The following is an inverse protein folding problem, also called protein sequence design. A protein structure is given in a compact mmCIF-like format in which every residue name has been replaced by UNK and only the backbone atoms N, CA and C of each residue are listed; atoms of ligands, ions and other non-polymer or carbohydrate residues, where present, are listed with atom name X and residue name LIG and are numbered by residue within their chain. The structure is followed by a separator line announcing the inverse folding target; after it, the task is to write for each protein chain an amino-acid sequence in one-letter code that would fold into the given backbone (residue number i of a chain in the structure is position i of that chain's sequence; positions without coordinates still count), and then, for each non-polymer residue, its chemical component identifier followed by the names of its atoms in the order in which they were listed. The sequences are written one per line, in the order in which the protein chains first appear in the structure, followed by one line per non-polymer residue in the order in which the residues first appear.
data_IF_000827542179
#
_entry.id   IF_000827542179
#
_cell.length_a   1.000
_cell.length_b   1.000
_cell.length_c   1.000
_cell.angle_alpha   90.00
_cell.angle_beta   90.00
_cell.angle_gamma   90.00
#
_symmetry.space_group_name_H-M   'P 1'
#
loop_
_entity.id
_entity.type
_entity.pdbx_description
1 polymer ?
#
# COMPACT_ATOMS: atom_id res chain seq x y z
N UNK A 1 36.43 32.56 29.98
CA UNK A 1 35.47 32.37 29.38
C UNK A 1 34.30 31.93 28.78
N UNK A 2 33.62 30.88 29.25
CA UNK A 2 32.85 29.72 28.43
C UNK A 2 32.33 30.30 27.29
N UNK A 3 32.58 29.54 25.44
CA UNK A 3 31.96 29.23 24.53
C UNK A 3 30.34 29.15 24.51
N UNK A 4 29.55 28.48 25.92
CA UNK A 4 28.44 28.25 25.87
C UNK A 4 28.09 29.49 26.54
N UNK A 5 28.67 30.60 26.73
CA UNK A 5 27.86 31.93 26.93
C UNK A 5 27.09 32.84 25.45
N UNK A 6 27.54 32.14 24.50
CA UNK A 6 26.93 32.96 23.37
C UNK A 6 25.94 32.07 22.80
N UNK A 7 25.08 31.09 23.23
CA UNK A 7 24.11 30.63 22.61
C UNK A 7 22.51 31.15 23.25
N UNK A 8 22.72 31.63 24.34
CA UNK A 8 21.55 32.28 24.88
C UNK A 8 20.56 33.52 24.65
N UNK A 9 19.34 33.74 23.86
CA UNK A 9 19.36 34.96 23.93
C UNK A 9 19.11 36.05 24.82
N UNK A 10 19.44 37.11 24.77
CA UNK A 10 19.55 38.65 25.35
C UNK A 10 18.06 38.78 25.66
N UNK A 11 17.59 38.15 27.20
CA UNK A 11 16.41 38.72 28.25
C UNK A 11 16.29 38.05 29.22
N UNK A 12 17.31 37.16 30.20
CA UNK A 12 16.58 36.45 30.85
C UNK A 12 18.12 37.15 32.16
N UNK A 13 17.53 38.23 33.06
CA UNK A 13 18.54 38.92 34.28
C UNK A 13 18.29 37.89 34.95
N UNK A 14 20.04 37.32 35.72
CA UNK A 14 20.02 37.06 37.01
C UNK A 14 19.32 37.19 38.12
N UNK A 15 18.19 37.17 38.53
CA UNK A 15 18.42 37.05 40.44
C UNK A 15 18.77 35.66 40.80
N UNK A 16 19.40 35.49 41.50
CA UNK A 16 19.95 34.87 43.30
C UNK A 16 19.20 33.40 43.13
N UNK A 17 20.09 32.47 43.03
CA UNK A 17 20.73 31.62 43.36
C UNK A 17 19.30 30.92 44.71
N UNK A 18 18.53 29.72 43.53
CA UNK A 18 18.07 28.20 44.52
C UNK A 18 18.19 27.55 43.08
N UNK A 19 18.57 26.39 43.69
CA UNK A 19 19.09 25.43 42.76
C UNK A 19 18.09 24.81 42.37
N UNK A 20 17.18 25.00 41.36
CA UNK A 20 16.31 24.20 39.84
C UNK A 20 17.40 23.60 39.36
N UNK A 21 17.72 22.76 39.54
CA UNK A 21 17.95 21.13 39.05
C UNK A 21 16.55 21.09 37.75
N UNK A 22 17.27 20.98 36.63
CA UNK A 22 16.35 21.52 35.17
C UNK A 22 15.89 20.27 35.50
N UNK A 23 14.85 19.67 35.71
CA UNK A 23 14.27 19.08 35.61
C UNK A 23 14.24 18.39 34.19
N UNK A 24 14.76 17.41 34.00
CA UNK A 24 15.34 17.47 31.83
C UNK A 24 13.67 16.48 31.98
N UNK A 25 13.04 17.43 31.30
CA UNK A 25 11.84 16.52 30.58
C UNK A 25 11.77 15.53 30.47
N UNK A 26 10.80 14.33 31.13
CA UNK A 26 10.66 12.70 30.58
C UNK A 26 9.78 12.68 29.37
N UNK A 27 10.70 11.88 28.63
CA UNK A 27 10.05 11.58 27.31
C UNK A 27 10.24 12.92 26.23
N UNK A 28 11.38 13.43 26.17
CA UNK A 28 12.14 14.21 25.15
C UNK A 28 12.98 13.84 24.09
N UNK A 29 13.54 11.99 24.72
CA UNK A 29 14.03 11.50 23.72
C UNK A 29 13.45 10.27 23.80
N UNK A 30 14.03 9.85 22.44
CA UNK A 30 13.34 8.83 21.45
C UNK A 30 14.95 7.58 20.74
N UNK A 31 14.68 6.44 21.25
CA UNK A 31 16.22 5.66 21.03
C UNK A 31 15.46 5.18 19.13
N UNK A 32 16.31 5.42 18.20
CA UNK A 32 16.61 4.70 16.70
C UNK A 32 16.27 3.01 16.79
N UNK A 33 15.40 2.40 16.32
CA UNK A 33 15.58 1.29 16.25
C UNK A 33 16.53 0.35 15.11
N UNK A 34 16.90 1.43 14.20
CA UNK A 34 17.99 0.63 13.22
C UNK A 34 19.64 0.76 13.46
N UNK A 35 19.82 1.98 14.37
CA UNK A 35 21.37 2.48 14.64
C UNK A 35 21.44 3.08 16.07
N UNK A 36 20.63 2.19 17.59
CA UNK A 36 20.67 2.62 18.58
C UNK A 36 20.88 4.17 18.98
N UNK A 37 20.87 5.09 18.20
CA UNK A 37 21.01 6.43 18.60
C UNK A 37 19.85 7.09 19.14
N UNK A 38 20.13 7.69 20.15
CA UNK A 38 19.50 8.55 21.12
C UNK A 38 18.75 9.96 20.72
N UNK A 39 18.11 10.14 20.00
CA UNK A 39 17.41 11.26 19.13
C UNK A 39 16.02 12.29 19.94
N UNK A 40 16.81 13.92 19.95
CA UNK A 40 15.35 14.66 20.40
C UNK A 40 14.33 14.38 19.70
N UNK A 41 13.14 14.57 20.45
CA UNK A 41 11.77 14.15 19.38
C UNK A 41 11.42 15.73 18.90
N UNK A 42 11.80 17.17 19.62
CA UNK A 42 11.34 17.80 18.64
C UNK A 42 12.20 17.52 17.57
N UNK A 43 12.95 17.31 17.62
CA UNK A 43 14.06 17.28 16.01
C UNK A 43 14.18 15.83 15.26
N UNK A 44 13.36 15.19 15.82
CA UNK A 44 13.08 13.73 15.15
C UNK A 44 11.45 14.38 14.02
N UNK A 45 10.54 15.52 15.08
CA UNK A 45 9.59 15.81 14.44
C UNK A 45 9.60 16.68 13.55
N UNK A 46 10.21 17.87 13.41
CA UNK A 46 11.07 18.55 12.65
C UNK A 46 11.50 17.62 11.39
N UNK A 47 11.85 16.76 11.71
CA UNK A 47 13.05 15.92 10.38
C UNK A 47 11.84 14.63 10.15
N UNK A 48 10.71 14.88 10.07
CA UNK A 48 9.33 14.24 9.89
C UNK A 48 9.44 12.29 10.25
N UNK A 49 9.82 12.21 11.33
CA UNK A 49 10.23 11.05 11.77
C UNK A 49 11.42 9.87 11.23
N UNK A 50 12.22 11.17 10.50
CA UNK A 50 12.92 10.68 9.94
C UNK A 50 14.43 10.36 10.67
N UNK A 51 15.43 9.09 10.99
CA UNK A 51 16.22 9.48 11.79
C UNK A 51 17.31 10.07 11.24
N UNK A 52 17.94 11.30 11.61
CA UNK A 52 19.06 12.07 11.01
C UNK A 52 20.13 11.27 11.03
N UNK A 53 20.45 10.73 12.11
CA UNK A 53 22.11 10.20 11.81
C UNK A 53 21.86 8.53 10.90
N UNK A 54 21.01 7.66 10.47
CA UNK A 54 21.09 6.88 9.46
C UNK A 54 20.02 6.92 8.59
N UNK A 55 18.90 7.71 8.78
CA UNK A 55 17.61 8.02 7.39
C UNK A 55 16.50 6.44 7.70
N UNK A 56 16.74 5.85 9.13
CA UNK A 56 15.81 5.00 8.95
C UNK A 56 14.36 5.95 9.76
N UNK A 57 13.63 5.43 8.40
CA UNK A 57 12.15 6.15 8.65
C UNK A 57 11.43 5.40 9.81
N UNK A 58 11.02 6.16 10.81
CA UNK A 58 10.21 5.70 12.24
C UNK A 58 9.11 5.45 11.70
N UNK A 59 8.24 4.84 12.36
CA UNK A 59 6.71 5.16 12.21
C UNK A 59 6.21 6.25 12.79
N UNK A 60 5.10 6.82 12.04
CA UNK A 60 4.45 7.91 12.38
C UNK A 60 2.27 7.69 11.95
N UNK A 61 1.78 8.22 12.91
CA UNK A 61 0.93 8.26 13.19
C UNK A 61 -0.18 8.67 11.68
N UNK A 62 -1.53 8.18 11.15
CA UNK A 62 -2.36 8.60 10.02
C UNK A 62 -2.24 10.22 10.31
N UNK A 63 -3.19 10.46 10.92
CA UNK A 63 -3.48 11.89 11.03
C UNK A 63 -2.09 13.03 10.96
N UNK A 64 -1.19 12.68 11.56
CA UNK A 64 0.08 13.14 11.46
C UNK A 64 0.98 13.13 10.15
N UNK A 65 0.73 12.64 9.45
CA UNK A 65 1.08 11.63 8.27
C UNK A 65 0.60 12.92 7.08
N UNK A 66 -0.84 12.63 7.39
CA UNK A 66 -1.70 13.87 6.12
C UNK A 66 -1.36 14.97 6.93
N UNK A 67 -1.42 15.38 7.85
CA UNK A 67 -0.95 16.80 8.39
C UNK A 67 0.58 17.27 7.39
N UNK A 68 1.57 16.57 7.68
CA UNK A 68 3.00 16.63 7.21
C UNK A 68 2.52 17.07 5.70
N UNK A 69 1.54 15.78 4.87
CA UNK A 69 1.34 15.70 3.40
C UNK A 69 0.76 16.71 2.68
N UNK A 70 -0.60 16.91 3.48
CA UNK A 70 -1.21 18.10 2.58
C UNK A 70 -0.62 19.76 3.31
N UNK A 71 -1.41 20.76 2.02
CA UNK A 71 -1.16 22.06 2.48
C UNK A 71 -2.10 22.18 4.11
N UNK A 72 -1.36 23.22 5.06
CA UNK A 72 -2.20 23.61 6.45
C UNK A 72 -3.78 24.28 5.78
N UNK A 73 -3.69 25.13 5.07
CA UNK A 73 -5.46 25.48 4.36
C UNK A 73 -6.40 24.35 4.24
N UNK A 74 -7.41 24.49 4.56
CA UNK A 74 -8.54 24.21 3.74
C UNK A 74 -8.78 22.25 3.98
N UNK A 75 -8.06 21.64 4.81
CA UNK A 75 -8.27 20.56 4.95
C UNK A 75 -9.45 19.73 5.71
N UNK A 76 -9.78 18.84 5.78
CA UNK A 76 -11.80 18.58 5.67
C UNK A 76 -11.15 16.87 6.35
N UNK A 77 -11.12 16.86 7.03
CA UNK A 77 -11.65 15.45 7.60
C UNK A 77 -12.95 14.97 6.92
N UNK A 78 -12.85 13.70 5.92
CA UNK A 78 -14.32 13.20 5.46
C UNK A 78 -14.73 11.51 6.06
N UNK A 79 -15.52 11.24 6.56
CA UNK A 79 -16.31 10.34 6.49
C UNK A 79 -15.78 9.15 8.30
N UNK A 80 -15.27 10.85 8.69
CA UNK A 80 -14.84 10.58 10.56
C UNK A 80 -15.88 9.63 11.36
N UNK A 81 -17.33 9.89 10.88
CA UNK A 81 -18.61 8.57 11.21
C UNK A 81 -18.52 7.33 10.97
N UNK A 82 -17.59 7.04 10.00
CA UNK A 82 -17.26 5.50 10.15
C UNK A 82 -16.73 4.77 11.18
N UNK A 83 -17.09 4.03 11.79
CA UNK A 83 -16.75 3.06 12.93
C UNK A 83 -16.33 1.48 12.95
N UNK A 84 -15.96 1.10 13.34
CA UNK A 84 -16.13 -0.77 13.01
C UNK A 84 -17.25 -0.87 14.03
N UNK A 85 -17.35 -2.28 13.50
CA UNK A 85 -19.09 -2.86 14.27
C UNK A 85 -19.28 -4.46 14.27
N UNK A 86 -18.67 -4.25 15.58
CA UNK A 86 -18.41 -6.03 16.21
C UNK A 86 -19.93 -6.93 15.41
N UNK A 87 -20.13 -7.42 14.42
CA UNK A 87 -21.11 -7.90 13.92
C UNK A 87 -21.15 -9.73 14.55
N UNK A 88 -19.94 -9.93 14.64
CA UNK A 88 -19.89 -11.32 15.13
C UNK A 88 -19.96 -11.63 16.53
N UNK A 89 -19.56 -10.72 16.88
CA UNK A 89 -19.36 -10.76 18.95
C UNK A 89 -18.08 -11.18 18.88
N UNK A 90 -17.54 -11.19 18.26
CA UNK A 90 -16.09 -11.93 18.67
C UNK A 90 -15.40 -11.73 19.77
N UNK A 91 -15.01 -12.85 20.25
CA UNK A 91 -14.44 -13.07 21.13
C UNK A 91 -12.86 -14.03 21.44
N UNK A 92 -11.84 -12.99 21.90
CA UNK A 92 -10.56 -14.60 22.24
C UNK A 92 -10.28 -14.36 23.97
N UNK A 93 -8.92 -13.69 23.93
CA UNK A 93 -9.12 -13.57 25.20
C UNK A 93 -9.24 -12.13 25.81
N UNK A 94 -9.69 -11.76 24.54
CA UNK A 94 -10.61 -10.28 24.92
C UNK A 94 -11.87 -10.25 23.79
N UNK A 95 -13.19 -9.58 24.64
CA UNK A 95 -14.21 -9.12 23.69
C UNK A 95 -13.69 -8.11 22.10
N UNK A 96 -13.81 -8.59 20.99
CA UNK A 96 -13.56 -7.36 20.20
C UNK A 96 -13.93 -5.71 20.54
N UNK A 97 -14.85 -5.61 20.55
CA UNK A 97 -15.72 -4.50 21.71
C UNK A 97 -14.32 -3.39 22.64
N UNK A 98 -13.76 -4.24 23.40
CA UNK A 98 -12.70 -3.92 24.46
C UNK A 98 -11.71 -3.67 23.72
N UNK A 99 -11.19 -4.13 22.45
CA UNK A 99 -10.01 -4.06 22.10
C UNK A 99 -10.32 -3.09 21.01
N UNK A 100 -11.13 -2.66 20.28
CA UNK A 100 -11.78 -1.63 19.76
C UNK A 100 -11.42 -0.29 20.53
N UNK A 101 -12.18 -0.12 21.80
CA UNK A 101 -12.31 1.08 22.86
C UNK A 101 -10.67 1.16 23.48
N UNK A 102 -10.25 0.17 23.46
CA UNK A 102 -8.17 0.17 24.09
C UNK A 102 -7.44 1.07 23.06
N UNK A 103 -8.22 -0.08 21.22
CA UNK A 103 -7.17 1.05 20.38
C UNK A 103 -7.42 2.19 20.08
N UNK A 104 -8.85 2.85 20.19
CA UNK A 104 -9.57 4.26 20.10
C UNK A 104 -9.02 5.00 21.21
N UNK A 105 -8.76 4.91 22.72
CA UNK A 105 -7.91 5.18 23.56
C UNK A 105 -6.69 5.78 22.70
N UNK A 106 -5.86 4.58 22.74
CA UNK A 106 -4.26 4.58 22.98
C UNK A 106 -3.83 5.57 21.54
N UNK A 107 -4.96 5.64 20.52
CA UNK A 107 -4.46 5.97 19.49
C UNK A 107 -5.17 7.73 19.03
N UNK A 108 -6.14 8.11 19.70
CA UNK A 108 -7.30 9.17 19.49
C UNK A 108 -7.91 8.83 18.05
N UNK A 109 -8.05 7.63 17.55
CA UNK A 109 -8.34 7.40 16.17
C UNK A 109 -9.46 6.51 16.30
N UNK A 110 -10.61 6.58 15.33
CA UNK A 110 -11.80 5.72 15.10
C UNK A 110 -11.77 4.58 14.48
N UNK A 111 -11.04 4.59 13.65
CA UNK A 111 -10.60 2.95 13.20
C UNK A 111 -8.87 3.42 12.63
N UNK A 112 -8.59 2.49 12.27
CA UNK A 112 -6.83 2.17 11.56
C UNK A 112 -7.12 2.96 10.24
N UNK A 113 -8.14 3.68 9.67
CA UNK A 113 -7.54 4.79 8.36
C UNK A 113 -8.30 6.23 8.68
N UNK A 114 -7.71 6.88 8.51
CA UNK A 114 -8.14 8.54 8.23
C UNK A 114 -8.40 8.65 6.87
N UNK A 115 -8.89 9.58 6.78
CA UNK A 115 -9.21 10.31 4.99
C UNK A 115 -9.41 11.33 5.06
N UNK A 116 -8.57 12.49 4.14
CA UNK A 116 -8.67 13.80 4.49
C UNK A 116 -8.74 13.88 2.95
N UNK A 117 -9.53 15.31 2.72
CA UNK A 117 -9.59 16.19 1.03
C UNK A 117 -8.70 17.65 1.62
N UNK A 118 -8.29 17.76 0.73
CA UNK A 118 -6.88 19.20 0.71
C UNK A 118 -6.76 19.39 0.10
N UNK A 119 -5.75 20.41 -0.59
CA UNK A 119 -4.72 20.63 -1.48
C UNK A 119 -3.35 20.06 -1.20
N UNK A 120 -2.62 19.49 -2.34
CA UNK A 120 -1.17 19.74 -2.44
C UNK A 120 -0.56 20.93 -3.24
N UNK A 121 -0.34 21.71 -2.27
CA UNK A 121 0.75 22.93 -3.00
C UNK A 121 -0.36 23.65 -4.13
N UNK A 122 -1.64 23.60 -3.97
CA UNK A 122 -2.85 24.28 -3.74
C UNK A 122 -3.54 23.39 -5.13
N UNK A 123 -2.73 22.27 -5.45
CA UNK A 123 -3.37 21.27 -6.01
C UNK A 123 -4.36 20.43 -5.39
N UNK A 124 -6.01 20.42 -5.92
CA UNK A 124 -6.35 19.14 -4.73
C UNK A 124 -6.51 17.80 -4.85
N UNK A 125 -6.75 17.65 -3.72
CA UNK A 125 -6.66 15.99 -3.55
C UNK A 125 -7.20 15.19 -2.58
N UNK A 126 -7.62 13.89 -2.23
CA UNK A 126 -8.07 13.28 -1.29
C UNK A 126 -6.50 12.55 -0.77
N UNK A 127 -6.26 12.21 0.39
CA UNK A 127 -5.43 11.44 0.70
C UNK A 127 -5.93 10.82 1.87
N UNK A 128 -5.46 9.36 2.21
CA UNK A 128 -6.00 8.76 3.39
C UNK A 128 -4.91 7.63 3.91
N UNK A 129 -4.89 7.94 4.58
CA UNK A 129 -3.74 7.51 5.73
C UNK A 129 -3.63 6.29 6.82
N UNK A 130 -3.21 4.71 6.81
CA UNK A 130 -3.25 3.91 7.28
C UNK A 130 -2.95 4.17 9.13
N UNK A 131 -3.36 3.86 10.54
CA UNK A 131 -2.95 4.27 11.73
C UNK A 131 -2.37 2.78 12.00
N UNK A 132 -1.15 2.33 11.63
CA UNK A 132 -0.87 0.81 12.18
C UNK A 132 -0.92 0.97 13.76
N UNK A 133 -0.81 1.69 14.55
CA UNK A 133 -1.13 1.55 15.76
C UNK A 133 -2.88 0.97 16.42
N UNK A 134 -3.39 1.42 15.36
CA UNK A 134 -4.64 0.52 15.14
C UNK A 134 -5.12 -0.57 14.88
N UNK A 135 -4.25 -1.72 15.80
CA UNK A 135 -4.90 -3.13 15.26
C UNK A 135 -3.95 -3.50 14.67
N UNK A 136 -2.53 -2.57 14.15
CA UNK A 136 -1.41 -3.54 13.32
C UNK A 136 -2.11 -2.99 11.93
N UNK A 137 -3.02 -1.43 12.03
CA UNK A 137 -3.34 -1.38 10.67
C UNK A 137 -4.17 -2.10 9.86
N UNK A 138 -4.62 -2.97 10.37
CA UNK A 138 -5.73 -4.17 10.01
C UNK A 138 -6.88 -3.78 9.21
N UNK A 139 -6.76 -4.35 8.07
CA UNK A 139 -8.04 -3.62 7.14
C UNK A 139 -9.73 -4.54 7.56
N UNK A 140 -10.44 -3.59 8.26
CA UNK A 140 -11.93 -4.62 8.31
C UNK A 140 -13.08 -3.35 7.66
N UNK A 141 -13.97 -3.66 8.35
CA UNK A 141 -15.07 -3.08 7.54
C UNK A 141 -14.85 -1.33 7.68
N UNK A 142 -14.36 -0.83 8.58
CA UNK A 142 -14.20 0.72 8.91
C UNK A 142 -13.50 1.22 7.62
N UNK A 143 -12.30 0.39 8.11
CA UNK A 143 -10.74 0.90 6.77
C UNK A 143 -11.38 0.95 5.41
N UNK A 144 -12.26 -0.48 4.81
CA UNK A 144 -12.52 -0.63 3.35
C UNK A 144 -13.66 0.29 3.16
N UNK A 145 -14.30 0.42 4.17
CA UNK A 145 -15.73 1.66 4.05
C UNK A 145 -15.06 2.84 3.49
N UNK A 146 -14.45 3.34 4.66
CA UNK A 146 -14.05 4.89 4.59
C UNK A 146 -12.77 4.73 3.17
N UNK A 147 -12.25 3.92 3.15
CA UNK A 147 -11.20 3.61 1.23
C UNK A 147 -12.36 4.29 0.41
N UNK A 148 -13.29 3.29 -0.08
CA UNK A 148 -14.27 3.03 -0.92
C UNK A 148 -15.17 4.08 -1.20
N UNK A 149 -15.41 4.91 -0.08
CA UNK A 149 -16.36 6.60 0.08
C UNK A 149 -14.92 7.56 -0.26
N UNK A 150 -13.64 7.20 0.21
CA UNK A 150 -12.78 8.71 -0.11
C UNK A 150 -12.59 8.18 -1.66
N UNK A 151 -12.74 7.46 -1.79
CA UNK A 151 -12.39 6.92 -3.85
C UNK A 151 -13.65 7.39 -4.46
N UNK A 152 -14.92 7.14 -3.89
CA UNK A 152 -15.85 7.57 -4.89
C UNK A 152 -15.91 9.00 -4.54
N UNK A 153 -15.77 9.48 -3.58
CA UNK A 153 -15.26 11.53 -3.74
C UNK A 153 -14.38 11.64 -4.73
N UNK A 154 -13.63 11.18 -4.69
CA UNK A 154 -11.85 11.71 -5.47
C UNK A 154 -12.85 11.21 -7.08
N UNK A 155 -13.55 10.37 -7.68
CA UNK A 155 -14.06 9.76 -8.93
C UNK A 155 -15.70 11.03 -9.20
N UNK A 156 -16.10 11.40 -7.97
CA UNK A 156 -17.36 12.59 -8.08
C UNK A 156 -16.57 13.34 -8.64
N UNK A 157 -15.61 14.13 -7.91
CA UNK A 157 -15.06 15.46 -7.90
C UNK A 157 -13.76 15.90 -8.92
N UNK A 158 -13.22 14.21 -9.08
CA UNK A 158 -12.23 14.20 -10.33
C UNK A 158 -11.32 14.86 -9.76
N UNK A 159 -10.75 14.28 -8.59
CA UNK A 159 -9.70 14.83 -8.44
C UNK A 159 -8.67 13.31 -7.72
N UNK A 160 -7.30 13.76 -7.92
CA UNK A 160 -6.25 12.75 -7.17
C UNK A 160 -7.12 11.72 -5.60
N UNK A 161 -6.80 10.56 -6.01
CA UNK A 161 -6.55 9.88 -4.57
C UNK A 161 -4.86 9.21 -4.14
N UNK A 162 -4.57 9.56 -2.69
CA UNK A 162 -3.56 9.41 -2.67
C UNK A 162 -3.48 8.38 -1.16
N UNK A 163 -2.99 6.99 -1.02
CA UNK A 163 -3.13 5.98 -0.66
C UNK A 163 -1.95 5.65 0.21
N UNK A 164 -1.42 6.38 2.34
CA UNK A 164 -0.80 5.70 2.93
C UNK A 164 -0.53 4.57 3.65
N UNK A 165 -0.44 3.52 3.15
CA UNK A 165 -0.94 2.02 3.05
C UNK A 165 0.36 1.77 4.55
N UNK A 166 -0.50 1.18 5.42
CA UNK A 166 0.48 0.69 6.49
C UNK A 166 -0.19 -0.30 7.28
N UNK A 167 -0.40 -1.71 7.13
CA UNK A 167 -0.91 -2.41 7.87
C UNK A 167 -0.30 -3.99 7.49
N UNK A 168 -0.70 -4.63 8.77
CA UNK A 168 -0.22 -6.06 9.17
C UNK A 168 -0.96 -7.08 8.52
N UNK A 169 -2.55 -6.54 7.64
CA UNK A 169 -3.40 -7.93 6.87
C UNK A 169 -4.80 -7.09 7.08
N UNK A 170 -5.56 -8.45 6.96
CA UNK A 170 -6.74 -8.58 7.28
C UNK A 170 -7.57 -8.51 8.45
N UNK A 171 -8.34 -7.53 9.03
CA UNK A 171 -8.55 -7.94 9.92
C UNK A 171 -9.52 -9.15 10.87
N UNK A 172 -8.55 -10.38 11.27
CA UNK A 172 -9.37 -11.52 11.51
C UNK A 172 -10.37 -11.51 12.22
N UNK A 173 -10.57 -10.39 13.66
CA UNK A 173 -11.72 -10.48 14.60
C UNK A 173 -13.23 -9.99 13.20
N UNK A 174 -13.24 -9.73 12.07
CA UNK A 174 -14.57 -9.55 11.45
C UNK A 174 -14.64 -10.11 10.14
N UNK A 175 -13.55 -11.85 10.26
CA UNK A 175 -13.16 -12.53 9.46
C UNK A 175 -13.39 -12.25 8.12
N UNK A 176 -15.11 -12.99 7.34
CA UNK A 176 -14.92 -12.83 5.84
C UNK A 176 -15.40 -11.50 5.45
N UNK A 177 -16.09 -10.51 6.41
CA UNK A 177 -16.11 -8.95 6.28
C UNK A 177 -14.97 -7.76 5.84
N UNK A 178 -13.70 -8.56 6.45
CA UNK A 178 -12.66 -7.64 6.02
C UNK A 178 -11.82 -8.92 4.96
N UNK A 179 -11.93 -9.74 4.70
CA UNK A 179 -11.41 -9.85 3.32
C UNK A 179 -12.45 -9.39 1.94
N UNK A 180 -13.39 -9.71 2.12
CA UNK A 180 -14.72 -8.76 1.16
C UNK A 180 -14.38 -7.13 1.01
N UNK A 181 -13.49 -6.58 1.97
CA UNK A 181 -12.95 -5.06 1.76
C UNK A 181 -11.79 -5.37 0.51
N UNK A 182 -10.68 -6.00 0.41
CA UNK A 182 -10.15 -6.56 -0.93
C UNK A 182 -10.80 -6.43 -2.02
N UNK A 183 -11.71 -6.92 -1.99
CA UNK A 183 -12.41 -7.02 -3.49
C UNK A 183 -13.32 -5.68 -3.49
N UNK A 184 -14.15 -4.95 -2.53
CA UNK A 184 -14.33 -3.63 -2.75
C UNK A 184 -13.30 -2.64 -2.98
N UNK A 185 -12.29 -2.68 -2.50
CA UNK A 185 -11.41 -1.64 -2.93
C UNK A 185 -10.48 -1.63 -3.99
N UNK A 186 -10.97 -3.26 -4.38
CA UNK A 186 -9.73 -3.09 -5.84
C UNK A 186 -11.55 -2.80 -6.63
N UNK A 187 -12.72 -2.97 -6.46
CA UNK A 187 -13.45 -2.60 -8.00
C UNK A 187 -13.71 -1.18 -7.59
N UNK A 188 -13.83 -0.50 -6.55
CA UNK A 188 -13.66 1.27 -7.06
C UNK A 188 -12.58 1.75 -7.53
N UNK A 189 -11.39 1.21 -7.06
CA UNK A 189 -9.92 1.64 -7.58
C UNK A 189 -10.06 1.24 -9.11
N UNK A 190 -10.58 0.34 -9.90
CA UNK A 190 -10.75 -0.22 -11.52
C UNK A 190 -11.58 0.99 -11.82
N UNK A 191 -12.78 1.88 -10.95
CA UNK A 191 -13.76 2.53 -11.42
C UNK A 191 -12.88 3.87 -11.46
N UNK A 192 -12.31 4.31 -10.59
CA UNK A 192 -10.87 5.57 -10.71
C UNK A 192 -10.06 5.58 -11.94
N UNK A 193 -9.78 4.33 -12.52
CA UNK A 193 -9.00 4.13 -13.39
C UNK A 193 -9.68 4.11 -15.01
N UNK A 194 -10.90 3.72 -15.04
CA UNK A 194 -11.64 3.54 -15.81
C UNK A 194 -12.10 5.02 -16.02
N UNK A 195 -11.95 6.11 -15.10
CA UNK A 195 -12.23 7.41 -15.51
C UNK A 195 -11.33 8.70 -15.68
N UNK A 196 -9.83 7.82 -15.47
CA UNK A 196 -9.01 8.70 -15.84
C UNK A 196 -8.41 9.29 -14.62
N UNK A 197 -9.27 8.94 -13.47
CA UNK A 197 -8.79 9.95 -11.95
C UNK A 197 -7.79 9.02 -11.18
N UNK A 198 -6.19 9.99 -11.06
CA UNK A 198 -5.05 9.51 -10.60
C UNK A 198 -5.59 8.55 -9.19
N UNK A 199 -4.67 7.07 -8.91
CA UNK A 199 -4.67 6.77 -7.65
C UNK A 199 -3.28 6.00 -7.59
N UNK A 200 -2.45 7.03 -6.36
CA UNK A 200 -1.35 6.37 -6.04
C UNK A 200 -0.98 6.30 -4.80
N UNK A 201 -0.64 4.83 -4.48
CA UNK A 201 -0.30 3.98 -3.68
C UNK A 201 1.00 3.84 -3.31
N UNK A 202 0.86 4.85 -1.73
CA UNK A 202 2.74 5.12 -0.75
C UNK A 202 2.29 3.92 0.13
N UNK A 203 3.49 2.81 0.19
CA UNK A 203 3.57 1.83 0.79
C UNK A 203 4.93 2.15 1.25
N UNK A 204 4.38 2.33 3.20
CA UNK A 204 4.96 2.28 4.53
C UNK A 204 4.87 1.51 5.13
N UNK A 205 6.28 1.69 6.17
CA UNK A 205 6.57 0.15 6.81
C UNK A 205 5.55 -0.41 8.01
N UNK A 206 5.09 -1.59 8.32
CA UNK A 206 5.30 -2.87 7.18
C UNK A 206 3.44 -2.50 6.47
N UNK A 207 3.67 -3.51 5.19
CA UNK A 207 2.49 -3.67 4.50
C UNK A 207 2.21 -5.24 4.27
N UNK A 208 1.39 -5.82 4.78
CA UNK A 208 1.12 -7.23 4.62
C UNK A 208 0.10 -8.02 4.27
N UNK A 209 -0.53 -9.31 4.01
CA UNK A 209 -1.54 -9.59 3.42
C UNK A 209 -2.33 -9.21 2.60
N UNK A 210 -4.11 -9.12 3.04
CA UNK A 210 -4.96 -8.56 2.21
C UNK A 210 -4.99 -7.35 1.54
N UNK A 211 -4.16 -6.55 2.44
CA UNK A 211 -3.76 -4.61 2.08
C UNK A 211 -2.81 -4.80 0.75
N UNK A 212 -1.71 -5.29 1.38
CA UNK A 212 -0.67 -5.87 0.09
C UNK A 212 -1.26 -6.10 -1.44
N UNK A 213 -2.25 -7.53 -0.90
CA UNK A 213 -2.55 -8.18 -2.57
C UNK A 213 -4.06 -7.11 -2.86
N UNK A 214 -4.25 -6.30 -2.14
CA UNK A 214 -5.17 -5.52 -3.14
C UNK A 214 -5.27 -3.40 -3.13
N UNK A 215 -5.19 -2.54 -2.38
CA UNK A 215 -5.69 -1.56 -2.40
C UNK A 215 -3.74 -1.18 -2.63
N UNK A 216 -3.21 -1.32 -2.12
CA UNK A 216 -1.87 -1.05 -1.87
C UNK A 216 -0.63 -1.25 -3.08
N UNK A 217 -1.06 -2.36 -4.50
CA UNK A 217 -0.53 -2.57 -5.26
C UNK A 217 -1.44 -2.43 -6.46
N UNK A 218 -2.42 -1.76 -6.28
CA UNK A 218 -3.45 -1.14 -7.60
C UNK A 218 -3.16 0.32 -7.81
N UNK A 219 -2.49 0.82 -7.01
CA UNK A 219 -1.99 1.67 -8.03
C UNK A 219 -1.62 2.60 -8.72
N UNK A 220 -2.03 3.55 -9.88
CA UNK A 220 -1.48 3.94 -11.05
C UNK A 220 0.44 4.23 -11.23
N UNK A 221 0.46 4.79 -9.71
CA UNK A 221 1.70 4.35 -9.26
C UNK A 221 1.54 3.89 -8.15
N UNK A 222 2.64 2.86 -7.86
CA UNK A 222 3.51 1.97 -6.32
C UNK A 222 4.64 2.66 -5.86
N UNK A 223 4.45 3.48 -5.30
CA UNK A 223 5.92 4.17 -4.48
C UNK A 223 5.78 3.67 -2.89
N UNK A 224 6.85 3.18 -2.52
CA UNK A 224 7.92 3.14 -1.87
C UNK A 224 8.76 4.19 -0.42
N UNK A 225 8.48 4.07 0.71
CA UNK A 225 9.30 4.72 1.26
C UNK A 225 11.02 3.53 1.62
N UNK A 226 11.77 4.45 1.67
CA UNK A 226 13.05 3.58 1.84
C UNK A 226 12.71 2.44 3.23
N UNK A 227 13.72 1.23 2.81
CA UNK A 227 13.37 0.09 4.03
C UNK A 227 12.15 -0.40 4.09
N UNK A 228 10.86 0.18 3.30
CA UNK A 228 9.77 -0.46 3.66
C UNK A 228 9.28 -1.84 3.57
N UNK A 229 9.01 -2.91 4.98
CA UNK A 229 8.59 -4.18 3.98
C UNK A 229 7.01 -4.28 3.52
N UNK A 230 7.33 -5.12 2.27
CA UNK A 230 5.84 -5.32 1.91
C UNK A 230 6.10 -6.85 1.22
N UNK A 231 4.33 -7.42 1.52
CA UNK A 231 4.36 -8.45 0.59
C UNK A 231 3.08 -9.45 1.15
N UNK A 232 2.60 -10.13 0.40
CA UNK A 232 1.80 -11.05 1.09
C UNK A 232 1.46 -11.43 1.90
N UNK A 233 3.15 -12.89 2.48
CA UNK A 233 2.92 -13.25 3.37
C UNK A 233 4.00 -12.45 4.56
N UNK A 234 3.95 -12.46 5.61
CA UNK A 234 5.13 -12.34 6.56
C UNK A 234 6.34 -13.31 6.42
N UNK A 235 7.65 -12.43 6.59
CA UNK A 235 8.69 -13.12 6.14
C UNK A 235 8.83 -14.75 6.96
N UNK A 236 8.49 -14.26 8.00
CA UNK A 236 8.80 -15.89 9.91
C UNK A 236 7.70 -17.18 8.93
N UNK A 237 6.46 -16.56 8.18
CA UNK A 237 5.54 -17.40 7.71
C UNK A 237 6.27 -18.20 6.21
N UNK A 238 7.12 -17.49 5.95
CA UNK A 238 7.40 -18.01 4.68
C UNK A 238 8.91 -18.82 4.90
N UNK A 239 9.37 -18.76 5.71
CA UNK A 239 10.38 -18.80 6.31
C UNK A 239 10.26 -20.42 6.95
N UNK A 240 9.30 -20.51 7.55
CA UNK A 240 8.93 -21.66 7.92
C UNK A 240 8.13 -22.95 7.26
N UNK A 241 7.57 -22.89 6.04
CA UNK A 241 7.18 -23.08 4.50
C UNK A 241 8.41 -23.44 4.49
N UNK A 242 8.74 -22.91 4.01
CA UNK A 242 9.98 -23.30 2.52
C UNK A 242 10.90 -24.20 3.61
N UNK A 243 10.98 -23.38 5.02
CA UNK A 243 12.48 -24.38 6.13
C UNK A 243 13.67 -23.86 5.31
N UNK A 244 14.13 -22.85 4.83
CA UNK A 244 15.09 -21.86 4.55
C UNK A 244 15.34 -20.53 4.77
N UNK A 245 16.29 -20.00 4.74
CA UNK A 245 16.30 -18.19 5.11
C UNK A 245 16.13 -17.73 3.75
N UNK A 246 15.53 -16.83 4.25
CA UNK A 246 15.41 -15.33 3.27
C UNK A 246 16.42 -14.74 3.01
N UNK A 247 16.36 -14.13 1.30
CA UNK A 247 18.03 -13.96 1.16
C UNK A 247 17.85 -12.31 1.88
N UNK A 248 18.91 -11.79 1.45
CA UNK A 248 18.92 -10.26 2.58
C UNK A 248 18.27 -8.93 1.80
N UNK A 249 17.82 -8.46 2.45
CA UNK A 249 16.83 -7.72 2.03
C UNK A 249 15.64 -8.13 1.21
N UNK A 250 14.98 -9.07 1.55
CA UNK A 250 13.68 -9.74 0.88
C UNK A 250 12.28 -9.30 1.34
N UNK A 251 11.81 -8.55 0.67
CA UNK A 251 10.59 -7.90 1.21
C UNK A 251 10.47 -6.67 1.66
N UNK A 252 11.94 -5.94 1.13
CA UNK A 252 12.28 -4.69 1.34
C UNK A 252 11.71 -3.43 0.26
N UNK A 253 12.00 -2.90 -0.08
CA UNK A 253 11.10 -1.66 -0.64
C UNK A 253 12.41 -1.63 -1.86
N UNK A 254 13.90 -1.47 -1.70
CA UNK A 254 14.30 -2.20 -3.01
C UNK A 254 14.58 -3.55 -3.45
N UNK A 255 14.15 -4.49 -3.14
CA UNK A 255 13.73 -5.81 -2.98
C UNK A 255 12.84 -5.55 -4.27
N UNK A 256 11.30 -5.07 -4.00
CA UNK A 256 10.42 -4.78 -4.46
C UNK A 256 10.38 -4.37 -6.14
N UNK A 257 11.31 -3.14 -5.93
CA UNK A 257 11.98 -2.18 -6.69
C UNK A 257 12.48 -3.35 -7.80
N UNK A 258 13.73 -4.06 -7.72
CA UNK A 258 14.44 -4.68 -8.44
C UNK A 258 13.90 -5.58 -8.60
N UNK A 259 12.31 -6.12 -8.30
CA UNK A 259 11.40 -7.03 -9.41
C UNK A 259 10.65 -6.31 -9.57
N UNK A 260 10.35 -5.38 -10.06
CA UNK A 260 9.29 -4.51 -10.89
C UNK A 260 7.77 -4.67 -10.36
N UNK A 261 7.92 -4.73 -8.81
CA UNK A 261 6.85 -4.56 -8.17
C UNK A 261 5.93 -3.23 -7.62
N UNK A 262 7.52 -1.96 -7.27
CA UNK A 262 7.00 -0.58 -7.28
C UNK A 262 7.41 0.05 -8.08
N UNK A 263 7.33 1.05 -8.33
CA UNK A 263 7.95 2.15 -9.46
C UNK A 263 9.14 2.71 -9.03
N UNK A 264 8.72 3.59 -7.77
CA UNK A 264 10.22 4.42 -7.12
C UNK A 264 10.07 3.83 -5.86
N UNK A 265 10.87 4.54 -4.94
CA UNK A 265 11.65 5.03 -3.62
C UNK A 265 11.67 6.61 -3.31
N UNK A 266 10.90 6.79 -2.33
CA UNK A 266 10.59 8.36 -2.16
C UNK A 266 11.87 8.27 -0.35
N UNK A 267 12.30 8.96 -0.19
CA UNK A 267 12.36 9.43 1.10
C UNK A 267 11.38 10.70 1.32
N UNK A 268 10.69 10.29 2.54
CA UNK A 268 9.69 11.51 3.40
C UNK A 268 9.65 12.86 2.75
N UNK A 269 11.27 13.04 3.65
CA UNK A 269 11.68 14.73 3.05
C UNK A 269 11.01 15.39 1.77
N UNK A 270 10.99 14.13 0.74
CA UNK A 270 11.05 14.47 -0.82
C UNK A 270 9.42 14.20 -1.52
N UNK A 271 8.94 13.34 -0.56
CA UNK A 271 7.63 12.25 -0.90
C UNK A 271 6.61 13.60 -1.39
N UNK A 272 6.57 15.04 -0.56
CA UNK A 272 5.46 15.55 -0.90
C UNK A 272 5.80 16.46 -2.12
N UNK A 273 6.85 16.93 -2.22
CA UNK A 273 7.25 17.37 -3.43
C UNK A 273 7.24 16.71 -4.96
N UNK A 274 7.72 15.08 -4.43
CA UNK A 274 7.41 14.28 -5.25
C UNK A 274 6.14 14.24 -5.82
N UNK A 275 5.31 13.66 -5.07
CA UNK A 275 3.83 13.82 -5.56
C UNK A 275 3.07 14.37 -6.11
N UNK A 276 3.38 16.14 -5.90
CA UNK A 276 3.00 17.11 -6.25
C UNK A 276 3.31 17.47 -7.54
N UNK A 277 4.38 17.09 -8.32
CA UNK A 277 4.82 17.14 -9.49
C UNK A 277 4.20 15.88 -10.15
N UNK A 278 4.16 15.16 -9.41
CA UNK A 278 3.28 13.66 -10.70
C UNK A 278 1.93 13.97 -10.67
N UNK A 279 1.55 14.11 -9.73
CA UNK A 279 -0.02 14.28 -9.88
C UNK A 279 0.12 15.28 -10.91
N UNK A 280 0.55 17.02 -10.87
CA UNK A 280 0.70 17.78 -11.98
C UNK A 280 0.50 16.93 -12.92
N UNK A 281 1.61 16.26 -13.53
CA UNK A 281 1.59 15.41 -15.11
C UNK A 281 0.68 14.83 -15.24
N UNK A 282 0.00 13.72 -14.46
CA UNK A 282 -1.30 12.86 -14.64
C UNK A 282 -2.17 14.12 -14.63
N UNK A 283 -2.62 14.93 -14.83
CA UNK A 283 -3.36 15.97 -14.90
C UNK A 283 -3.43 17.35 -15.83
N UNK A 284 -1.87 17.11 -16.21
CA UNK A 284 -1.52 18.13 -17.63
C UNK A 284 -1.83 19.36 -16.71
N UNK A 285 -1.53 19.67 -15.69
CA UNK A 285 -1.17 20.77 -15.02
C UNK A 285 0.12 21.35 -15.06
N UNK A 286 0.80 22.56 -14.75
CA UNK A 286 1.76 23.39 -14.24
C UNK A 286 2.84 22.92 -13.17
N UNK A 287 3.91 22.08 -12.68
CA UNK A 287 4.19 21.41 -12.10
C UNK A 287 5.01 22.08 -11.16
N UNK A 288 4.36 22.11 -9.67
CA UNK A 288 4.96 23.17 -8.58
C UNK A 288 6.16 23.46 -8.61
N UNK A 289 7.25 24.09 -8.02
CA UNK A 289 8.51 24.56 -8.05
C UNK A 289 9.47 24.38 -9.05
N UNK A 290 9.15 24.56 -10.75
CA UNK A 290 9.58 24.65 -11.36
C UNK A 290 9.66 26.10 -11.94
N UNK A 291 11.43 26.85 -11.79
CA UNK A 291 10.73 27.94 -12.62
C UNK A 291 11.28 27.97 -13.50
N UNK A 292 10.23 28.16 -14.42
CA UNK A 292 10.06 28.40 -16.16
C UNK A 292 11.36 29.47 -16.23
N UNK A 293 12.66 29.25 -16.39
CA UNK A 293 13.90 29.73 -17.14
C UNK A 293 13.73 28.82 -18.33
N UNK A 294 12.74 29.31 -19.45
CA UNK A 294 13.06 30.13 -20.64
C UNK A 294 12.23 30.58 -21.45
N UNK A 295 11.95 31.42 -21.76
CA UNK A 295 10.90 31.91 -22.68
C UNK A 295 11.64 31.56 -24.28
N UNK A 296 11.72 30.11 -24.55
CA UNK A 296 11.98 30.25 -25.82
C UNK A 296 12.06 28.53 -26.32
N UNK A 297 11.00 27.68 -26.01
CA UNK A 297 10.74 26.67 -26.42
C UNK A 297 9.67 26.63 -27.88
N UNK A 298 10.30 26.87 -29.16
CA UNK A 298 10.10 26.48 -30.53
C UNK A 298 8.59 25.54 -30.59
N UNK A 299 7.69 26.20 -31.29
CA UNK A 299 6.65 24.84 -31.41
C UNK A 299 7.39 24.03 -32.36
N UNK A 300 7.20 22.43 -32.08
CA UNK A 300 7.29 21.45 -32.90
C UNK A 300 6.83 21.58 -33.81
N UNK A 301 7.09 21.17 -35.09
CA UNK A 301 6.54 21.43 -36.20
C UNK A 301 5.70 20.38 -36.37
N UNK A 302 4.37 20.43 -36.38
CA UNK A 302 3.32 19.48 -36.66
C UNK A 302 3.20 18.64 -38.05
N UNK A 303 3.72 16.94 -36.93
CA UNK A 303 4.01 15.69 -38.30
C UNK A 303 3.05 15.81 -39.45
N UNK A 304 3.73 15.60 -40.01
CA UNK A 304 3.22 15.58 -42.07
C UNK A 304 3.08 14.23 -41.66
N UNK A 305 2.03 14.29 -42.46
CA UNK A 305 0.71 12.72 -42.89
C UNK A 305 1.99 11.85 -43.43
N UNK A 306 1.95 10.68 -43.05
CA UNK A 306 3.00 9.84 -44.23
C UNK A 306 1.95 9.46 -45.05
N UNK A 307 1.95 9.00 -46.41
CA UNK A 307 1.46 8.35 -47.28
C UNK A 307 1.72 7.41 -46.99
N UNK A 308 1.07 5.54 -47.68
CA UNK A 308 1.45 4.75 -47.23
C UNK A 308 2.49 4.22 -48.63
N UNK A 309 3.15 3.70 -48.15
CA UNK A 309 4.14 2.45 -49.30
C UNK A 309 3.65 1.48 -49.80
N UNK A 310 3.17 1.82 -50.99
CA UNK A 310 3.37 0.31 -52.14
C UNK A 310 4.63 -0.39 -52.28
N UNK A 311 3.56 -1.87 -51.86
CA UNK A 311 4.78 -2.68 -52.55
C UNK A 311 5.06 -2.85 -54.03
N UNK A 312 6.48 -3.28 -53.89
CA UNK A 312 6.74 -3.20 -55.32
C UNK A 312 6.59 -5.47 -55.63
N UNK A 313 5.82 -5.17 -56.82
CA UNK A 313 5.86 -6.57 -57.86
C UNK A 313 6.84 -6.16 -58.82
N UNK A 314 7.64 -7.62 -59.21
CA UNK A 314 8.23 -7.45 -60.36
C UNK A 314 8.23 -8.87 -60.66
N UNK A 315 7.55 -9.29 -61.67
CA UNK A 315 7.79 -10.40 -62.88
C UNK A 315 8.78 -10.95 -62.69
N UNK A 316 9.09 -12.20 -63.37
CA UNK A 316 8.57 -13.67 -64.10
C UNK A 316 9.72 -14.23 -64.53
N UNK A 317 9.54 -15.60 -65.01
CA UNK A 317 9.40 -16.26 -66.07
C UNK A 317 10.07 -17.85 -64.97
N UNK A 318 9.79 -18.88 -65.51
CA UNK A 318 9.13 -19.48 -66.56
C UNK A 318 9.46 -20.72 -66.62
N UNK A 319 8.27 -21.56 -66.79
CA UNK A 319 8.30 -23.11 -67.13
C UNK A 319 7.05 -23.70 -66.82
N UNK A 320 6.66 -24.48 -68.29
CA UNK A 320 5.45 -24.82 -68.26
C UNK A 320 5.15 -26.69 -67.90
N UNK A 321 3.72 -27.11 -67.89
CA UNK A 321 2.99 -28.51 -67.91
C UNK A 321 2.77 -29.07 -66.59
N UNK A 322 1.36 -29.50 -66.61
CA UNK A 322 0.76 -29.80 -67.76
C UNK A 322 -0.39 -31.03 -66.78
N UNK A 323 -1.79 -31.06 -67.30
CA UNK A 323 -2.46 -31.79 -67.35
C UNK A 323 -2.48 -32.97 -65.84
N UNK A 324 -3.67 -32.82 -65.15
CA UNK A 324 -5.19 -33.46 -65.12
C UNK A 324 -5.05 -34.61 -64.51
N UNK A 325 -6.44 -35.06 -64.06
CA UNK A 325 -7.15 -36.15 -63.52
C UNK A 325 -6.65 -37.14 -61.96
N UNK A 326 -7.02 -37.80 -61.19
CA UNK A 326 -8.69 -37.51 -60.68
C UNK A 326 -8.15 -39.07 -59.83
N UNK A 327 -9.56 -38.79 -58.53
CA UNK A 327 -10.03 -39.31 -58.09
C UNK A 327 -9.22 -39.67 -56.70
N UNK A 328 -9.34 -40.11 -55.34
CA UNK A 328 -11.17 -41.24 -55.25
C UNK A 328 -10.76 -40.92 -53.48
N UNK A 329 -12.31 -40.35 -52.75
CA UNK A 329 -12.62 -41.54 -51.34
C UNK A 329 -11.75 -42.16 -50.94
N UNK A 330 -12.16 -41.79 -49.54
CA UNK A 330 -12.86 -42.60 -48.53
C UNK A 330 -11.75 -44.05 -48.21
N UNK A 331 -12.29 -44.42 -46.41
CA UNK A 331 -11.93 -45.36 -45.71
C UNK A 331 -10.87 -45.14 -44.08
N UNK A 332 -11.29 -45.50 -43.16
CA UNK A 332 -11.91 -46.30 -42.48
C UNK A 332 -10.57 -47.12 -41.71
N UNK A 333 -10.60 -46.83 -40.49
CA UNK A 333 -10.13 -48.38 -39.86
C UNK A 333 -9.95 -47.84 -37.73
N UNK A 334 -11.01 -48.12 -37.20
CA UNK A 334 -11.21 -49.33 -36.27
C UNK A 334 -9.76 -50.02 -35.79
N UNK A 335 -10.15 -50.06 -34.58
CA UNK A 335 -10.15 -50.54 -33.18
C UNK A 335 -9.16 -51.66 -32.68
N UNK A 336 -8.99 -52.01 -31.46
CA UNK A 336 -9.10 -53.04 -31.02
C UNK A 336 -8.63 -53.31 -29.51
N UNK A 337 -9.27 -54.09 -29.38
CA UNK A 337 -9.81 -54.29 -27.27
C UNK A 337 -8.60 -55.31 -26.75
N UNK A 338 -8.38 -55.09 -25.42
CA UNK A 338 -8.54 -56.78 -24.66
C UNK A 338 -8.90 -56.45 -23.00
N UNK A 339 -9.80 -57.77 -22.96
CA UNK A 339 -10.35 -57.13 -21.68
C UNK A 339 -9.79 -58.68 -20.83
N UNK A 340 -10.08 -58.46 -19.36
CA UNK A 340 -10.58 -59.36 -18.45
C UNK A 340 -11.11 -58.95 -17.25
N UNK A 341 -11.95 -59.29 -16.38
CA UNK A 341 -12.27 -59.77 -15.36
C UNK A 341 -12.36 -61.49 -14.43
N UNK A 342 -11.77 -60.99 -12.89
CA UNK A 342 -12.51 -62.08 -12.08
C UNK A 342 -12.57 -61.73 -10.68
N UNK A 343 -13.91 -62.17 -10.60
CA UNK A 343 -14.55 -61.84 -8.87
C UNK A 343 -14.03 -62.79 -7.93
N UNK A 344 -13.89 -62.87 -6.54
CA UNK A 344 -14.30 -63.46 -5.35
C UNK A 344 -13.48 -62.94 -4.41
N UNK A 345 -13.86 -62.55 -3.23
CA UNK A 345 -15.11 -63.64 -2.48
C UNK A 345 -14.41 -63.58 -0.60
N UNK A 346 -15.17 -63.56 0.26
CA UNK A 346 -15.12 -63.53 2.54
C UNK A 346 -14.62 -62.29 2.32
N UNK A 347 -15.33 -61.55 3.26
CA UNK A 347 -15.98 -62.33 5.10
C UNK A 347 -15.33 -62.12 6.02
N UNK A 348 -16.55 -61.61 6.99
CA UNK A 348 -16.12 -61.57 8.44
C UNK A 348 -14.75 -61.02 8.93
N UNK A 349 -14.41 -59.46 9.89
CA UNK A 349 -15.79 -60.07 11.53
C UNK A 349 -15.92 -58.95 11.99
N UNK A 350 -16.62 -58.79 12.84
CA UNK A 350 -16.56 -57.70 13.45
C UNK A 350 -16.20 -56.86 14.49
N UNK A 351 -15.84 -55.64 14.95
CA UNK A 351 -16.16 -55.26 16.22
C UNK A 351 -16.57 -53.92 16.51
N UNK A 352 -17.98 -53.45 16.92
CA UNK A 352 -18.84 -52.85 17.63
C UNK A 352 -18.11 -52.83 19.46
N UNK A 353 -17.32 -51.52 19.15
CA UNK A 353 -18.11 -50.99 20.75
C UNK A 353 -18.49 -49.54 21.08
N UNK A 354 -18.89 -49.21 21.19
CA UNK A 354 -20.09 -47.55 21.66
C UNK A 354 -19.91 -47.42 22.81
N UNK A 355 -19.35 -46.17 23.28
CA UNK A 355 -18.81 -45.92 24.42
C UNK A 355 -20.62 -45.40 25.49
N UNK A 356 -20.50 -45.78 26.33
CA UNK A 356 -21.50 -45.93 27.83
C UNK A 356 -22.05 -44.23 27.74
N UNK A 357 -23.29 -44.40 27.55
CA UNK A 357 -24.06 -43.06 28.16
C UNK A 357 -23.84 -42.63 30.03
N UNK A 358 -24.17 -41.82 30.42
CA UNK A 358 -24.99 -41.72 31.51
C UNK A 358 -26.34 -42.02 32.29
N UNK A 359 -26.16 -42.67 33.53
CA UNK A 359 -27.13 -42.47 34.00
C UNK A 359 -26.51 -42.33 35.51
N UNK A 360 -26.97 -41.28 36.77
CA UNK A 360 -26.33 -41.31 37.99
C UNK A 360 -25.71 -40.07 38.69
#
# INVERSE_FOLDING_TARGET
MSWIDKILPSGVKSSTAETRRATVPEGLWKKCIKCDSVLYIPDLERNQQVCPKCGHHMRIGARRRLDLFLDDGGREEIFADIEPVDRLKFRDKKRYRDRLAGAQKSTGERDALVAMKGTLHGQPVIAVAFEFNFHGGSMGYAVGEKFTRAAQQALLERIPLVCFSASGGARMQEALISLMQMAKTSAVIERLHGAGVPYVSVLTDPIYGGVSASLALLGDLNIAEPDARAGFAGPNIIEQTIRQKLPKGFQRSEFLLEHGAIDMIVDRADLRNTLARLLAKFLGEPQPGRVDDEPGAVEAPAASAATPVAAPESAETAGEAGAAEASSEAGSVEDDTDSSAEASESRDDEDQETPPRSDG
#
